data_IF_966817505300
#
_entry.id   IF_966817505300
#
_cell.length_a   1.000
_cell.length_b   1.000
_cell.length_c   1.000
_cell.angle_alpha   90.00
_cell.angle_beta   90.00
_cell.angle_gamma   90.00
#
_symmetry.space_group_name_H-M   'P 1'
#
loop_
_entity.id
_entity.type
_entity.pdbx_description
1 polymer ?
#
# COMPACT_ATOMS: atom_id res chain seq x y z
N UNK A 1 -3.19 -3.16 -11.32
CA UNK A 1 -2.66 -3.18 -10.04
C UNK A 1 -3.81 -4.34 -9.37
N UNK A 2 -5.11 -4.22 -9.45
CA UNK A 2 -5.93 -5.82 -9.14
C UNK A 2 -5.44 -7.07 -10.16
N UNK A 3 -5.31 -7.02 -11.27
CA UNK A 3 -5.14 -8.60 -11.60
C UNK A 3 -3.60 -8.97 -11.54
N UNK A 4 -2.52 -7.62 -11.60
CA UNK A 4 -1.40 -8.23 -10.97
C UNK A 4 -0.66 -8.56 -9.90
N UNK A 5 -1.53 -7.93 -8.65
CA UNK A 5 -1.64 -8.67 -7.36
C UNK A 5 -2.00 -9.99 -7.14
N UNK A 6 -3.31 -10.24 -7.95
CA UNK A 6 -4.02 -11.65 -7.48
C UNK A 6 -3.27 -12.76 -8.24
N UNK A 7 -2.32 -12.38 -9.13
CA UNK A 7 -1.09 -12.84 -9.94
C UNK A 7 -0.12 -13.39 -8.55
N UNK A 8 0.23 -12.02 -8.16
CA UNK A 8 1.03 -12.24 -7.14
C UNK A 8 1.35 -13.00 -5.87
N UNK A 9 -0.63 -13.34 -5.40
CA UNK A 9 -0.94 -14.25 -4.43
C UNK A 9 -0.30 -15.40 -4.79
N UNK A 10 -0.07 -15.78 -6.29
CA UNK A 10 -0.42 -17.10 -6.70
C UNK A 10 1.25 -17.77 -6.91
N UNK A 11 1.69 -16.42 -7.36
CA UNK A 11 3.37 -16.23 -7.76
C UNK A 11 4.15 -16.39 -6.47
N UNK A 12 3.77 -15.45 -5.93
CA UNK A 12 5.26 -15.09 -4.94
C UNK A 12 5.53 -16.32 -3.92
N UNK A 13 4.76 -16.76 -3.45
CA UNK A 13 5.01 -18.05 -2.32
C UNK A 13 5.34 -19.16 -3.24
N UNK A 14 4.91 -19.67 -4.18
CA UNK A 14 5.78 -20.22 -5.60
C UNK A 14 7.13 -20.42 -5.85
N UNK A 15 7.68 -19.00 -5.88
CA UNK A 15 9.11 -18.44 -6.00
C UNK A 15 9.61 -18.72 -4.30
N UNK A 16 9.38 -18.59 -3.65
CA UNK A 16 10.11 -18.77 -2.30
C UNK A 16 10.75 -19.98 -1.88
N UNK A 17 10.60 -21.27 -2.18
CA UNK A 17 11.20 -22.10 -2.14
C UNK A 17 12.41 -22.63 -2.99
N UNK A 18 12.30 -22.09 -4.45
CA UNK A 18 13.03 -22.23 -5.77
C UNK A 18 14.35 -20.97 -5.48
N UNK A 19 14.21 -20.02 -4.65
CA UNK A 19 14.84 -18.77 -4.47
C UNK A 19 15.45 -18.69 -3.14
N UNK A 20 15.40 -19.88 -2.36
CA UNK A 20 15.40 -20.46 -1.07
C UNK A 20 15.50 -19.14 -0.12
N UNK A 21 14.59 -18.32 -0.53
CA UNK A 21 14.25 -17.12 0.50
C UNK A 21 14.08 -17.54 1.81
N UNK A 22 14.65 -16.70 2.83
CA UNK A 22 14.25 -16.72 4.42
C UNK A 22 12.82 -16.52 4.35
N UNK A 23 11.35 -16.36 5.88
CA UNK A 23 10.95 -15.58 5.94
C UNK A 23 10.84 -14.25 6.16
N UNK A 24 12.09 -13.79 6.79
CA UNK A 24 12.14 -12.38 6.66
C UNK A 24 12.05 -11.47 5.28
N UNK A 25 13.24 -12.50 4.26
CA UNK A 25 13.21 -11.87 2.96
C UNK A 25 12.28 -11.94 2.17
N UNK A 26 11.67 -13.04 2.29
CA UNK A 26 10.26 -13.26 1.69
C UNK A 26 9.20 -12.26 2.04
N UNK A 27 9.16 -11.97 3.40
CA UNK A 27 7.82 -10.64 3.76
C UNK A 27 8.23 -9.36 3.52
N UNK A 28 10.07 -8.95 3.09
CA UNK A 28 10.11 -7.74 3.42
C UNK A 28 9.55 -7.92 1.02
N UNK A 29 10.06 -8.49 0.54
CA UNK A 29 9.67 -8.63 -0.57
C UNK A 29 8.72 -8.80 -1.24
N UNK A 30 7.39 -9.00 -0.19
CA UNK A 30 6.04 -9.11 -0.86
C UNK A 30 5.43 -7.73 -0.22
N UNK A 31 6.18 -7.40 0.75
CA UNK A 31 5.84 -6.00 1.37
C UNK A 31 6.26 -4.28 0.20
N UNK A 32 7.32 -4.84 0.09
CA UNK A 32 7.36 -3.98 -1.21
C UNK A 32 7.11 -4.18 -2.54
N UNK A 33 6.65 -5.33 -2.94
CA UNK A 33 6.51 -5.64 -4.62
C UNK A 33 4.97 -6.00 -4.71
N UNK A 34 4.33 -6.09 -3.62
CA UNK A 34 2.92 -5.89 -3.63
C UNK A 34 2.48 -4.54 -3.59
N UNK A 35 1.32 -4.02 -4.01
CA UNK A 35 0.90 -2.60 -4.29
C UNK A 35 -0.87 -2.36 -3.46
N UNK A 36 -0.94 -3.79 -2.97
CA UNK A 36 -2.17 -3.40 -1.98
C UNK A 36 -1.82 -4.24 -0.68
N UNK A 37 -2.46 -3.21 0.27
CA UNK A 37 -2.12 -3.90 1.48
C UNK A 37 -2.61 -5.52 1.96
N UNK A 38 -3.86 -5.49 0.95
CA UNK A 38 -4.86 -6.71 1.06
C UNK A 38 -4.44 -8.01 0.85
N UNK A 39 -3.58 -8.02 -0.78
CA UNK A 39 -2.95 -8.77 -1.05
C UNK A 39 -1.48 -9.03 -0.46
N UNK A 40 -0.81 -8.09 -0.01
CA UNK A 40 0.31 -8.31 0.65
C UNK A 40 0.00 -9.15 1.85
N UNK A 41 -0.88 -9.11 2.70
CA UNK A 41 -1.31 -9.84 3.71
C UNK A 41 -1.95 -11.27 3.22
N UNK A 42 -2.46 -11.64 2.21
CA UNK A 42 -2.64 -12.63 1.38
C UNK A 42 -1.69 -13.33 1.42
N UNK A 43 -0.49 -12.78 0.69
CA UNK A 43 0.51 -13.50 0.40
C UNK A 43 1.61 -13.71 1.17
N UNK A 44 1.61 -13.17 2.06
CA UNK A 44 3.00 -12.96 3.33
C UNK A 44 2.51 -14.07 4.61
N UNK A 45 1.09 -14.25 4.50
CA UNK A 45 0.79 -14.89 5.54
C UNK A 45 0.68 -16.34 5.04
N UNK A 46 1.28 -16.97 3.86
CA UNK A 46 1.29 -18.05 3.62
C UNK A 46 2.76 -18.70 3.60
N UNK A 47 3.77 -17.52 4.11
CA UNK A 47 5.27 -17.79 4.61
C UNK A 47 5.33 -17.76 6.50
N UNK A 48 3.90 -17.39 6.91
CA UNK A 48 4.06 -18.15 8.46
C UNK A 48 3.78 -16.27 9.16
N UNK A 49 3.77 -16.03 10.49
CA UNK A 49 3.53 -14.77 11.26
C UNK A 49 5.06 -14.08 10.76
N UNK A 50 6.55 -14.23 10.71
CA UNK A 50 6.77 -13.55 10.46
C UNK A 50 6.85 -12.58 9.33
N UNK A 51 6.98 -13.23 8.35
CA UNK A 51 7.04 -12.76 7.13
C UNK A 51 5.80 -11.74 6.90
N UNK A 52 4.57 -12.12 7.65
CA UNK A 52 3.29 -10.92 7.72
C UNK A 52 4.01 -9.50 7.53
N UNK A 53 4.72 -9.91 9.03
CA UNK A 53 4.92 -8.93 10.34
C UNK A 53 6.04 -7.71 9.51
N UNK A 54 6.97 -8.46 8.77
CA UNK A 54 7.96 -7.67 7.74
C UNK A 54 7.15 -7.02 6.43
N UNK A 55 6.24 -7.63 6.31
CA UNK A 55 5.94 -7.43 4.69
C UNK A 55 4.69 -5.99 4.86
N UNK A 56 4.10 -6.28 6.24
CA UNK A 56 3.03 -5.23 7.10
C UNK A 56 4.02 -3.75 7.21
N UNK A 57 5.17 -4.06 8.14
CA UNK A 57 5.99 -3.16 8.05
C UNK A 57 6.59 -1.57 6.70
N UNK A 58 7.06 -2.93 5.70
CA UNK A 58 7.68 -2.11 4.59
C UNK A 58 6.43 -1.75 4.01
N UNK A 59 4.96 -1.97 3.61
CA UNK A 59 4.28 -2.30 3.41
C UNK A 59 3.57 -0.14 3.59
N UNK A 60 3.39 -0.24 4.87
CA UNK A 60 2.65 0.96 5.64
C UNK A 60 4.02 2.13 5.92
N UNK A 61 5.03 1.82 5.46
CA UNK A 61 6.58 2.09 5.85
C UNK A 61 6.36 3.49 4.34
N UNK A 62 5.94 2.77 2.88
CA UNK A 62 5.46 3.25 1.80
C UNK A 62 4.47 4.07 2.07
N UNK A 63 3.58 3.80 2.31
CA UNK A 63 1.84 4.71 2.87
C UNK A 63 2.28 5.84 3.23
N UNK A 64 3.11 5.56 4.93
CA UNK A 64 3.73 6.39 5.25
C UNK A 64 4.37 7.83 4.75
N UNK A 65 5.44 7.84 3.75
CA UNK A 65 6.43 8.17 3.19
C UNK A 65 5.48 8.91 1.70
N UNK A 66 4.69 8.15 1.15
CA UNK A 66 3.61 8.96 0.40
C UNK A 66 3.13 10.13 0.99
N UNK A 67 2.66 10.02 2.48
CA UNK A 67 1.97 11.50 3.01
C UNK A 67 2.72 12.30 2.86
N UNK A 68 4.13 12.86 3.53
CA UNK A 68 5.08 14.31 3.05
C UNK A 68 4.96 14.50 1.86
N UNK A 69 4.95 13.70 0.71
CA UNK A 69 5.26 14.13 -0.73
C UNK A 69 3.56 14.68 -1.17
N UNK A 70 2.47 13.81 -0.95
CA UNK A 70 1.05 14.08 -1.02
C UNK A 70 0.82 15.48 -0.74
N UNK A 71 1.48 15.88 0.69
CA UNK A 71 1.31 17.49 1.71
C UNK A 71 2.15 18.20 0.64
N UNK A 72 3.57 17.79 0.59
CA UNK A 72 4.56 18.76 -0.54
C UNK A 72 3.98 19.15 -2.08
N UNK A 73 3.13 17.93 -2.33
CA UNK A 73 2.37 18.36 -3.94
C UNK A 73 1.51 19.01 -3.69
N UNK A 74 0.27 18.99 -2.33
CA UNK A 74 -0.89 20.00 -2.56
C UNK A 74 -0.24 21.35 -1.90
N UNK A 75 0.73 21.38 -1.30
CA UNK A 75 1.01 22.83 -0.29
C UNK A 75 1.34 23.46 -2.10
N UNK A 76 2.55 22.74 -2.73
CA UNK A 76 3.07 23.00 -4.23
C UNK A 76 1.40 23.56 -4.85
N UNK A 77 0.46 22.76 -5.35
CA UNK A 77 -0.51 23.33 -6.35
C UNK A 77 -1.42 24.63 -5.35
N UNK A 78 -1.03 24.74 -4.05
CA UNK A 78 -1.83 25.78 -3.41
C UNK A 78 -0.94 26.92 -3.93
N UNK A 79 0.19 26.72 -3.60
CA UNK A 79 0.90 28.10 -4.08
C UNK A 79 0.83 28.66 -5.12
N UNK A 80 0.81 27.41 -6.58
CA UNK A 80 0.69 27.80 -7.88
C UNK A 80 -0.84 28.47 -8.28
N UNK A 81 -1.97 28.14 -7.71
CA UNK A 81 -3.30 28.99 -7.68
C UNK A 81 -3.40 29.91 -6.95
N UNK A 82 -2.42 30.11 -5.75
CA UNK A 82 -2.44 31.57 -4.90
C UNK A 82 -1.37 32.21 -6.03
N UNK A 83 -0.24 32.25 -6.73
CA UNK A 83 0.31 33.18 -7.85
C UNK A 83 -0.78 33.00 -8.88
N UNK A 84 -1.57 32.36 -9.30
CA UNK A 84 -2.19 32.50 -10.49
C UNK A 84 -3.71 33.83 -9.93
N UNK A 85 -3.82 33.44 -8.59
CA UNK A 85 -4.96 34.34 -8.38
C UNK A 85 -4.42 35.24 -8.21
N UNK A 86 -3.10 35.62 -7.69
CA UNK A 86 -2.77 37.28 -7.88
C UNK A 86 -2.04 37.94 -9.03
N UNK A 87 -2.68 37.13 -10.00
CA UNK A 87 -1.98 38.10 -11.74
C UNK A 87 -3.68 38.49 -12.21
N UNK A 88 -4.60 38.50 -11.51
CA UNK A 88 -6.23 39.46 -11.70
C UNK A 88 -6.81 38.79 -12.53
N UNK A 89 -7.29 37.58 -12.52
CA UNK A 89 -8.80 36.56 -13.29
C UNK A 89 -9.50 36.33 -12.13
N UNK A 90 -10.54 37.44 -11.77
CA UNK A 90 -11.33 37.28 -10.98
C UNK A 90 -11.71 35.18 -11.00
N UNK A 91 -11.23 35.21 -9.58
CA UNK A 91 -11.76 33.55 -9.34
C UNK A 91 -13.23 33.70 -8.15
N UNK A 92 -14.34 33.59 -8.83
CA UNK A 92 -15.53 33.42 -8.07
C UNK A 92 -15.53 32.73 -6.81
N UNK A 93 -15.65 33.31 -5.96
CA UNK A 93 -15.93 32.79 -4.41
C UNK A 93 -16.59 31.39 -4.04
N UNK A 94 -16.23 30.56 -4.88
CA UNK A 94 -16.79 29.32 -4.47
C UNK A 94 -15.72 28.85 -3.74
N UNK A 95 -16.25 29.23 -2.38
CA UNK A 95 -15.35 28.74 -0.84
C UNK A 95 -14.88 27.09 -1.09
N UNK A 96 -14.41 27.11 -1.65
CA UNK A 96 -13.21 25.85 -2.03
C UNK A 96 -12.62 25.10 -1.35
N UNK A 97 -13.59 24.08 -0.26
CA UNK A 97 -13.02 23.29 0.69
C UNK A 97 -11.52 22.99 0.37
N UNK A 98 -10.28 23.77 1.44
CA UNK A 98 -9.42 22.79 0.85
C UNK A 98 -9.17 21.24 1.00
N UNK A 99 -8.72 20.41 0.00
CA UNK A 99 -8.17 19.44 0.34
C UNK A 99 -7.82 18.97 1.28
N UNK A 100 -7.88 18.41 2.57
CA UNK A 100 -7.40 18.26 3.67
C UNK A 100 -5.23 18.18 3.17
N UNK A 101 -4.52 18.93 4.30
CA UNK A 101 -2.84 18.64 3.32
C UNK A 101 -2.45 17.21 3.94
N UNK A 102 -3.26 16.42 5.16
CA UNK A 102 -2.63 15.20 5.40
C UNK A 102 -4.16 14.37 5.50
N UNK A 103 -3.78 13.32 4.62
CA UNK A 103 -4.89 12.36 4.53
C UNK A 103 -5.24 11.43 6.45
N UNK A 104 -6.46 11.78 6.89
CA UNK A 104 -6.65 11.63 8.09
C UNK A 104 -6.25 10.09 8.62
N UNK A 105 -6.46 9.07 7.43
CA UNK A 105 -6.11 7.50 8.13
C UNK A 105 -4.17 7.79 8.46
N UNK A 106 -3.40 8.51 7.90
CA UNK A 106 -2.11 8.76 7.94
C UNK A 106 -1.52 9.27 9.72
N UNK A 107 -2.43 10.45 9.87
CA UNK A 107 -2.60 10.65 11.64
C UNK A 107 -2.95 9.63 12.66
N UNK A 108 -4.46 9.02 12.16
CA UNK A 108 -4.54 7.78 12.88
C UNK A 108 -3.09 6.65 12.68
N UNK A 109 -2.77 6.23 11.99
CA UNK A 109 -1.81 5.47 11.86
C UNK A 109 -0.35 5.33 13.10
N UNK A 110 0.01 7.22 12.61
CA UNK A 110 1.04 7.40 13.38
C UNK A 110 0.74 7.68 15.16
N UNK A 111 -0.54 8.20 15.25
CA UNK A 111 -1.02 8.26 16.60
C UNK A 111 -1.21 6.15 17.36
N UNK A 112 -1.35 5.09 16.61
CA UNK A 112 -1.65 3.74 17.18
C UNK A 112 0.08 3.42 17.05
N UNK A 113 1.22 3.73 15.81
CA UNK A 113 2.20 3.70 16.12
C UNK A 113 2.49 3.88 17.45
N UNK A 114 2.19 5.07 17.75
CA UNK A 114 3.03 5.81 19.16
C UNK A 114 2.60 5.06 20.10
N UNK A 115 1.13 4.72 20.14
CA UNK A 115 0.94 3.85 21.61
C UNK A 115 1.30 2.45 21.84
N UNK A 116 1.47 2.08 20.43
CA UNK A 116 2.40 0.67 20.39
C UNK A 116 3.99 0.98 20.64
N UNK A 117 4.05 1.60 20.16
CA UNK A 117 5.39 2.22 20.80
C UNK A 117 5.92 2.34 22.33
N UNK A 118 4.68 2.98 23.37
CA UNK A 118 5.54 3.03 24.39
C UNK A 118 4.97 1.88 25.52
N UNK A 119 4.70 0.77 24.67
CA UNK A 119 4.56 -0.44 25.10
C UNK A 119 3.49 -0.60 26.47
N UNK A 120 2.81 0.23 26.73
CA UNK A 120 1.71 0.29 27.38
C UNK A 120 0.72 -0.96 27.44
N UNK A 121 0.74 -1.70 26.31
CA UNK A 121 -0.31 -2.49 25.64
C UNK A 121 0.08 -3.97 26.15
N UNK A 122 -0.94 -4.75 26.94
CA UNK A 122 -0.59 -5.85 27.56
C UNK A 122 -0.80 -6.93 26.42
N UNK A 123 0.14 -8.07 26.46
CA UNK A 123 -0.07 -9.45 25.41
C UNK A 123 -1.86 -9.33 24.98
N UNK A 124 -2.60 -10.13 25.86
CA UNK A 124 -3.93 -10.10 25.42
C UNK A 124 -4.68 -8.76 25.13
N UNK A 125 -4.56 -7.53 25.17
CA UNK A 125 -4.95 -6.87 24.32
C UNK A 125 -4.17 -6.32 22.44
N UNK A 126 -2.88 -6.97 22.34
CA UNK A 126 -2.65 -7.22 20.94
C UNK A 126 -3.04 -8.40 20.67
N UNK A 127 -3.48 -9.33 21.09
CA UNK A 127 -3.78 -10.21 20.63
C UNK A 127 -5.83 -10.44 19.92
N UNK A 128 -6.27 -9.87 20.92
CA UNK A 128 -7.27 -9.08 20.88
C UNK A 128 -7.51 -7.94 19.51
N UNK A 129 -6.69 -6.80 19.52
CA UNK A 129 -6.53 -6.20 18.27
C UNK A 129 -6.17 -6.93 17.07
N UNK A 130 -5.29 -8.16 17.27
CA UNK A 130 -4.72 -9.26 15.97
C UNK A 130 -5.77 -10.02 15.29
N UNK A 131 -6.73 -10.10 16.49
CA UNK A 131 -8.18 -10.96 16.00
C UNK A 131 -9.08 -9.74 15.10
N UNK A 132 -9.58 -8.42 15.56
CA UNK A 132 -10.31 -7.53 15.17
C UNK A 132 -9.48 -7.18 14.26
N UNK A 133 -7.84 -6.92 13.97
CA UNK A 133 -7.11 -6.51 12.18
C UNK A 133 -7.58 -7.61 11.55
N UNK A 134 -7.82 -9.09 11.65
CA UNK A 134 -8.10 -9.99 10.92
C UNK A 134 -9.79 -9.93 9.95
N UNK A 135 -10.63 -9.44 11.21
CA UNK A 135 -12.29 -9.22 10.81
C UNK A 135 -12.40 -8.55 10.17
N UNK A 136 -11.88 -7.33 10.40
CA UNK A 136 -11.49 -5.85 9.73
C UNK A 136 -11.26 -5.74 8.10
N UNK A 137 -10.12 -6.79 8.53
CA UNK A 137 -9.43 -6.87 6.78
C UNK A 137 -10.16 -7.88 5.73
N UNK A 138 -10.83 -8.78 6.35
CA UNK A 138 -12.31 -9.72 5.67
C UNK A 138 -12.86 -8.67 5.07
N UNK A 139 -13.51 -8.30 5.93
CA UNK A 139 -14.52 -7.52 5.66
C UNK A 139 -14.39 -5.96 4.85
N UNK A 140 -13.00 -5.63 4.91
CA UNK A 140 -12.87 -4.71 4.13
C UNK A 140 -12.80 -5.15 2.92
N UNK A 141 -11.79 -6.15 2.05
CA UNK A 141 -11.48 -6.97 1.10
C UNK A 141 -12.87 -8.10 0.30
N UNK A 142 -13.81 -7.88 1.35
CA UNK A 142 -15.25 -8.71 1.10
C UNK A 142 -15.95 -7.58 0.48
N UNK A 143 -15.39 -5.99 1.12
CA UNK A 143 -16.05 -4.96 0.33
C UNK A 143 -15.62 -4.41 -0.85
N UNK A 144 -14.37 -4.45 -0.86
CA UNK A 144 -13.67 -4.12 -2.39
C UNK A 144 -14.11 -5.35 -2.94
N UNK A 145 -14.56 -6.26 -3.13
CA UNK A 145 -15.01 -7.31 -4.33
C UNK A 145 -16.08 -6.90 -4.86
N UNK A 146 -17.13 -6.84 -3.79
CA UNK A 146 -18.47 -6.13 -3.86
C UNK A 146 -18.40 -4.98 -4.85
N UNK A 147 -17.76 -3.85 -4.50
CA UNK A 147 -17.35 -3.04 -5.28
C UNK A 147 -16.97 -3.05 -6.67
N UNK A 148 -16.33 -4.57 -7.52
CA UNK A 148 -16.35 -4.24 -8.32
C UNK A 148 -16.64 -4.61 -9.08
N UNK A 149 -16.51 -3.70 -10.11
CA UNK A 149 -17.64 -4.13 -11.75
C UNK A 149 -17.22 -4.35 -12.54
N UNK A 150 -17.23 -6.38 -12.58
CA UNK A 150 -16.75 -6.61 -13.24
C UNK A 150 -16.47 -6.79 -15.07
N UNK A 151 -17.67 -6.26 -15.38
CA UNK A 151 -18.57 -5.66 -16.77
C UNK A 151 -17.59 -4.59 -17.14
N UNK A 152 -17.12 -3.69 -16.10
CA UNK A 152 -16.51 -2.35 -16.38
C UNK A 152 -14.46 -2.76 -17.04
N UNK A 153 -14.43 -4.19 -15.81
CA UNK A 153 -12.92 -4.87 -15.92
C UNK A 153 -13.16 -5.26 -17.51
N UNK A 154 -13.67 -5.96 -17.47
CA UNK A 154 -14.12 -6.92 -19.23
C UNK A 154 -13.93 -5.76 -20.61
N UNK A 155 -14.37 -4.39 -20.32
CA UNK A 155 -14.36 -3.81 -21.15
C UNK A 155 -13.20 -2.57 -21.52
N UNK A 156 -12.26 -2.83 -20.34
CA UNK A 156 -10.87 -2.07 -20.30
C UNK A 156 -9.90 -3.00 -21.31
N UNK A 157 -10.12 -2.19 -22.18
CA UNK A 157 -8.92 -3.59 -23.30
C UNK A 157 -7.64 -4.18 -23.23
N UNK A 158 -7.44 -4.74 -23.63
CA UNK A 158 -6.29 -5.43 -23.10
C UNK A 158 -5.03 -4.79 -23.02
N UNK A 159 -5.05 -3.96 -24.09
CA UNK A 159 -3.53 -2.70 -23.76
C UNK A 159 -3.14 -2.11 -22.51
N UNK A 160 -4.65 -2.06 -22.03
CA UNK A 160 -3.98 -1.48 -20.40
C UNK A 160 -3.62 -2.54 -19.10
N UNK A 161 -4.19 -3.79 -19.66
CA UNK A 161 -3.97 -4.83 -19.08
C UNK A 161 -2.64 -5.67 -19.13
N UNK A 162 -2.26 -5.62 -20.45
CA UNK A 162 -0.39 -5.08 -21.20
C UNK A 162 0.69 -4.30 -20.53
N UNK A 163 0.30 -2.71 -20.33
CA UNK A 163 0.68 -2.05 -19.51
C UNK A 163 0.74 -2.22 -17.97
N UNK A 164 -0.21 -2.51 -17.04
CA UNK A 164 0.16 -3.00 -16.25
C UNK A 164 0.72 -4.16 -15.91
N UNK A 165 0.52 -5.34 -16.75
CA UNK A 165 1.61 -6.33 -16.66
C UNK A 165 3.21 -6.02 -16.92
N UNK A 166 3.58 -5.62 -17.98
CA UNK A 166 4.72 -4.61 -17.91
C UNK A 166 5.36 -3.77 -16.89
N UNK A 167 4.58 -2.84 -16.41
CA UNK A 167 4.87 -2.56 -15.14
C UNK A 167 5.09 -3.12 -13.74
N UNK A 168 4.10 -4.08 -13.55
CA UNK A 168 4.21 -5.00 -12.33
C UNK A 168 6.07 -5.73 -13.12
N UNK A 169 6.06 -6.56 -14.16
CA UNK A 169 7.48 -7.36 -14.45
C UNK A 169 8.41 -6.54 -13.76
N UNK A 170 9.01 -5.00 -14.16
CA UNK A 170 9.94 -4.16 -14.35
C UNK A 170 9.94 -4.05 -12.83
N UNK A 171 8.95 -3.32 -12.24
CA UNK A 171 9.18 -3.40 -10.60
C UNK A 171 9.38 -4.81 -9.73
N UNK A 172 8.63 -5.85 -10.28
CA UNK A 172 9.55 -7.49 -9.58
C UNK A 172 10.81 -7.16 -9.80
N UNK A 173 11.38 -7.56 -11.03
CA UNK A 173 12.75 -7.57 -11.29
C UNK A 173 13.59 -6.07 -10.84
N UNK A 174 13.34 -4.99 -10.40
CA UNK A 174 14.49 -3.99 -10.06
C UNK A 174 13.82 -4.00 -8.73
N UNK A 175 13.13 -4.67 -7.72
CA UNK A 175 12.68 -4.97 -6.15
C UNK A 175 13.68 -6.26 -5.84
N UNK A 176 13.82 -7.41 -6.85
CA UNK A 176 14.75 -8.87 -7.06
C UNK A 176 16.29 -8.18 -6.76
N UNK A 177 16.70 -7.23 -8.04
CA UNK A 177 17.78 -6.82 -8.46
C UNK A 177 18.36 -5.97 -6.96
N UNK A 178 17.73 -5.19 -6.59
CA UNK A 178 18.04 -4.32 -4.95
C UNK A 178 18.10 -4.97 -3.62
N UNK A 179 17.51 -6.29 -3.79
CA UNK A 179 17.74 -7.34 -2.70
C UNK A 179 18.97 -8.29 -2.83
N UNK A 180 19.42 -8.64 -4.03
CA UNK A 180 20.55 -9.35 -4.98
C UNK A 180 21.83 -8.24 -4.76
N UNK A 181 21.76 -7.35 -4.91
CA UNK A 181 22.77 -5.82 -4.75
C UNK A 181 23.06 -5.47 -3.03
N UNK A 182 22.05 -5.50 -2.52
CA UNK A 182 22.21 -4.90 -0.76
C UNK A 182 22.70 -6.80 -0.03
N UNK A 183 23.01 -7.70 -0.50
CA UNK A 183 23.31 -8.90 -0.21
C UNK A 183 25.01 -9.01 -0.69
N UNK A 184 25.50 -8.04 -1.38
CA UNK A 184 27.01 -7.75 -1.79
C UNK A 184 27.39 -7.14 -1.22
#
# INVERSE_FOLDING_TARGET
>A
MTLCGTLAIGVLPLLMHPLGLSPEQFGAWTGASVHDVGQVVATAQTAGPVALALAVVVKLTRVVLLAPIVAGAGLAQRWSMRRKSRNGTEANDDGGKFPPIVPLFVLGFIAMVAVRSVGWLGPGVLDAAGGLQDILLASALFGLGSAVRVRTLLHTGGRAALVALGSWFLIAILGLGAVFLMIR
#
